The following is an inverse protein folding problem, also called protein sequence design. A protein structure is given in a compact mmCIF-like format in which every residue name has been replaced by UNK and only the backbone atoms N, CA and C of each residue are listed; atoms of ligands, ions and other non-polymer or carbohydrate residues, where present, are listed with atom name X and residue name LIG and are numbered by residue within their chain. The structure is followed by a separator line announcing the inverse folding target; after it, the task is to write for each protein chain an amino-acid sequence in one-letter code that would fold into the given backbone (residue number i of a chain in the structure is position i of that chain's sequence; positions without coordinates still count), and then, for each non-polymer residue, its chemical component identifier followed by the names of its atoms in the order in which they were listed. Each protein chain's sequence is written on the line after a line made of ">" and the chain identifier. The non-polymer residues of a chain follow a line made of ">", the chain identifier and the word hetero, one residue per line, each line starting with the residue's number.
data_IF_294133652902
#
_entry.id   IF_294133652902
#
_cell.length_a   1.000
_cell.length_b   1.000
_cell.length_c   1.000
_cell.angle_alpha   90.00
_cell.angle_beta   90.00
_cell.angle_gamma   90.00
#
_symmetry.space_group_name_H-M   'P 1'
#
loop_
_entity.id
_entity.type
_entity.pdbx_description
1 polymer ?
#
# COMPACT_ATOMS: atom_id res chain seq x y z
N UNK A 1 3.52 -32.88 4.97
CA UNK A 1 2.30 -33.03 6.23
C UNK A 1 1.61 -32.37 6.84
N UNK A 2 2.07 -30.99 6.11
CA UNK A 2 1.79 -29.51 6.87
C UNK A 2 1.25 -28.86 6.95
N UNK A 3 0.75 -28.44 5.25
CA UNK A 3 -0.10 -27.44 5.28
C UNK A 3 -1.63 -27.67 4.57
N UNK A 4 -1.56 -29.37 3.80
CA UNK A 4 -2.95 -29.83 3.75
C UNK A 4 -3.75 -29.94 4.83
N UNK A 5 -3.49 -29.57 5.49
CA UNK A 5 -3.79 -30.08 7.16
C UNK A 5 -4.62 -28.67 7.86
N UNK A 6 -3.96 -27.44 7.25
CA UNK A 6 -4.48 -25.99 7.56
C UNK A 6 -5.68 -25.60 6.83
N UNK A 7 -6.22 -26.60 5.68
CA UNK A 7 -7.07 -26.36 4.98
C UNK A 7 -8.42 -27.29 4.85
N UNK A 8 -8.00 -28.23 5.75
CA UNK A 8 -9.16 -29.90 5.57
C UNK A 8 -10.23 -29.45 6.06
N UNK A 9 -10.41 -28.19 7.40
CA UNK A 9 -11.67 -27.94 7.08
C UNK A 9 -12.58 -26.90 6.28
N UNK A 10 -11.85 -26.44 5.41
CA UNK A 10 -12.34 -25.17 4.67
C UNK A 10 -13.29 -26.24 3.41
N UNK A 11 -13.93 -25.06 3.12
CA UNK A 11 -14.67 -25.80 2.04
C UNK A 11 -14.19 -24.60 0.50
N UNK A 12 -14.30 -25.36 -0.10
CA UNK A 12 -14.45 -24.94 -1.90
C UNK A 12 -14.47 -23.44 -1.79
N UNK A 13 -15.46 -23.12 -1.76
CA UNK A 13 -16.19 -21.33 -1.52
C UNK A 13 -14.83 -21.14 -0.38
N UNK A 14 -14.80 -21.36 0.60
CA UNK A 14 -13.87 -20.47 1.56
C UNK A 14 -12.47 -20.66 1.19
N UNK A 15 -11.89 -21.57 0.23
CA UNK A 15 -10.21 -21.38 -0.06
C UNK A 15 -10.62 -20.84 -1.21
N UNK A 16 -11.92 -20.30 -2.30
CA UNK A 16 -11.39 -19.53 -3.55
C UNK A 16 -11.34 -17.90 -2.59
N UNK A 17 -12.68 -17.67 -1.30
CA UNK A 17 -12.52 -16.48 -0.62
C UNK A 17 -11.42 -15.83 -0.26
N UNK A 18 -10.56 -17.52 0.47
CA UNK A 18 -9.36 -16.75 0.61
C UNK A 18 -8.42 -16.37 0.13
N UNK A 19 -8.33 -17.16 -1.12
CA UNK A 19 -7.27 -16.76 -2.19
C UNK A 19 -7.47 -15.51 -2.54
N UNK A 20 -8.77 -15.06 -3.21
CA UNK A 20 -9.63 -13.54 -3.55
C UNK A 20 -9.26 -12.77 -1.97
N UNK A 21 -8.72 -13.09 -1.00
CA UNK A 21 -8.67 -12.04 -0.19
C UNK A 21 -7.14 -11.60 -0.34
N UNK A 22 -6.68 -12.85 -0.67
CA UNK A 22 -4.78 -12.60 -0.65
C UNK A 22 -4.17 -11.60 -1.71
N UNK A 23 -5.48 -11.73 -2.90
CA UNK A 23 -4.81 -10.91 -4.32
C UNK A 23 -5.34 -9.77 -3.46
N UNK A 24 -6.62 -9.70 -3.27
CA UNK A 24 -6.86 -7.96 -2.70
C UNK A 24 -5.99 -7.24 -1.70
N UNK A 25 -5.30 -8.43 -0.96
CA UNK A 25 -4.27 -7.71 -0.46
C UNK A 25 -2.94 -7.19 -0.67
N UNK A 26 -2.83 -8.05 -1.81
CA UNK A 26 -1.53 -8.13 -2.95
C UNK A 26 -1.68 -6.46 -3.40
N UNK A 27 -2.92 -6.36 -4.16
CA UNK A 27 -3.23 -4.94 -4.95
C UNK A 27 -2.95 -3.90 -3.82
N UNK A 28 -3.93 -4.21 -2.80
CA UNK A 28 -3.78 -2.70 -1.93
C UNK A 28 -2.35 -2.65 -1.72
N UNK A 29 -1.49 -3.20 -1.17
CA UNK A 29 -0.17 -3.04 -1.16
C UNK A 29 0.72 -2.31 -2.04
N UNK A 30 0.45 -2.93 -3.55
CA UNK A 30 0.97 -1.97 -4.78
C UNK A 30 0.78 -0.84 -4.70
N UNK A 31 -1.03 -0.61 -4.26
CA UNK A 31 -1.30 0.76 -4.42
C UNK A 31 -0.90 1.57 -3.31
N UNK A 32 -0.33 0.82 -2.37
CA UNK A 32 0.18 1.58 -1.37
C UNK A 32 2.08 2.34 -1.60
N UNK A 33 2.74 1.09 -2.49
CA UNK A 33 3.91 1.47 -2.89
C UNK A 33 3.54 2.60 -3.90
N UNK A 34 2.63 2.39 -5.13
CA UNK A 34 2.34 3.76 -5.76
C UNK A 34 2.07 5.10 -5.01
N UNK A 35 1.36 5.12 -4.07
CA UNK A 35 1.19 6.37 -3.28
C UNK A 35 2.58 6.65 -3.00
N UNK A 36 3.69 6.23 -2.57
CA UNK A 36 4.47 6.24 -1.66
C UNK A 36 5.69 6.34 -2.74
N UNK A 37 5.68 6.64 -3.97
CA UNK A 37 6.26 6.75 -5.13
C UNK A 37 5.57 8.04 -5.58
N UNK A 38 4.37 8.43 -4.98
CA UNK A 38 3.99 9.31 -5.71
C UNK A 38 4.40 10.76 -4.91
N UNK A 39 4.33 9.90 -3.14
CA UNK A 39 4.92 11.38 -2.21
C UNK A 39 6.17 12.01 -2.78
N UNK A 40 7.14 10.57 -3.13
CA UNK A 40 8.65 11.17 -3.15
C UNK A 40 8.55 11.82 -4.62
N UNK A 41 7.86 11.34 -5.74
CA UNK A 41 7.98 12.24 -6.54
C UNK A 41 7.38 13.80 -6.47
N UNK A 42 6.41 13.92 -5.71
CA UNK A 42 5.89 15.61 -5.49
C UNK A 42 7.36 15.95 -5.00
N UNK A 43 7.52 15.57 -3.53
CA UNK A 43 8.71 16.15 -3.21
C UNK A 43 9.95 16.28 -3.84
N UNK A 44 10.55 15.50 -4.64
CA UNK A 44 11.81 15.88 -5.53
C UNK A 44 11.01 17.43 -6.05
N UNK A 45 9.82 17.23 -6.74
CA UNK A 45 9.23 18.55 -7.43
C UNK A 45 9.39 19.47 -6.83
N UNK A 46 9.20 19.34 -5.37
CA UNK A 46 8.95 20.48 -4.83
C UNK A 46 10.60 21.21 -4.27
N UNK A 47 11.47 20.60 -4.45
CA UNK A 47 12.78 20.62 -3.80
C UNK A 47 13.50 21.44 -5.27
N UNK A 48 12.89 21.30 -6.66
CA UNK A 48 13.04 21.95 -7.64
C UNK A 48 12.77 22.99 -7.29
N UNK A 49 11.75 23.33 -7.20
CA UNK A 49 10.83 24.83 -7.13
C UNK A 49 11.74 25.40 -5.55
N UNK A 50 11.90 24.87 -4.70
CA UNK A 50 13.06 25.76 -3.66
C UNK A 50 14.17 26.37 -4.20
N UNK A 51 15.10 25.22 -5.12
CA UNK A 51 16.19 25.73 -5.23
C UNK A 51 15.96 27.03 -6.73
N UNK A 52 14.78 26.70 -7.24
CA UNK A 52 14.47 28.18 -8.37
C UNK A 52 14.14 29.04 -7.32
N UNK A 53 13.45 29.06 -6.41
CA UNK A 53 12.89 30.21 -5.66
C UNK A 53 14.26 30.72 -5.08
N UNK A 54 15.33 30.21 -4.49
CA UNK A 54 16.85 30.79 -4.17
C UNK A 54 17.33 31.12 -4.44
N UNK A 55 17.21 31.40 -5.93
CA UNK A 55 18.16 31.30 -7.08
C UNK A 55 17.77 32.83 -7.76
N UNK A 56 16.40 33.02 -7.78
CA UNK A 56 15.44 34.12 -7.93
C UNK A 56 15.84 35.84 -7.30
N UNK A 57 16.11 36.54 -7.55
CA UNK A 57 16.56 37.94 -6.66
C UNK A 57 15.66 38.26 -5.46
N UNK A 58 15.82 38.31 -4.66
CA UNK A 58 14.76 38.97 -3.33
C UNK A 58 13.22 39.70 -3.60
N UNK A 59 13.84 40.39 -4.60
CA UNK A 59 12.55 41.18 -5.49
C UNK A 59 11.83 40.86 -6.45
N UNK A 60 11.99 39.91 -6.71
CA UNK A 60 11.36 38.92 -7.80
C UNK A 60 9.82 38.26 -7.51
N UNK A 61 8.94 38.69 -8.21
CA UNK A 61 7.96 38.49 -8.02
C UNK A 61 7.42 36.79 -7.61
N UNK A 62 7.96 36.18 -9.04
CA UNK A 62 7.83 34.72 -8.73
C UNK A 62 8.40 34.11 -7.69
N UNK A 63 10.06 34.70 -7.02
CA UNK A 63 10.06 34.34 -5.77
C UNK A 63 9.01 34.34 -4.90
N UNK A 64 8.54 35.54 -4.64
CA UNK A 64 7.55 35.34 -3.41
C UNK A 64 6.44 34.09 -3.78
N UNK A 65 5.77 34.44 -4.90
CA UNK A 65 4.58 33.49 -5.22
C UNK A 65 5.24 32.10 -5.23
N UNK A 66 6.67 31.17 -5.95
CA UNK A 66 6.60 30.37 -5.14
C UNK A 66 6.87 30.19 -3.52
N UNK A 67 7.30 30.88 -2.78
CA UNK A 67 7.75 30.82 -1.32
C UNK A 67 6.09 31.04 -0.63
N UNK A 68 5.29 31.49 -1.21
CA UNK A 68 3.96 31.71 -0.42
C UNK A 68 2.62 30.79 -1.26
N UNK A 69 2.62 30.71 -2.57
CA UNK A 69 2.03 29.67 -2.93
C UNK A 69 1.63 28.62 -3.22
N UNK A 70 3.44 28.32 -3.52
CA UNK A 70 3.52 26.60 -3.99
C UNK A 70 4.37 25.77 -3.03
N UNK A 71 5.46 26.36 -2.37
CA UNK A 71 6.36 25.28 -1.63
C UNK A 71 5.30 25.15 -0.10
N UNK A 72 4.83 26.12 0.40
CA UNK A 72 3.37 25.39 1.41
C UNK A 72 2.82 25.20 0.71
N UNK A 73 2.26 24.88 -0.17
CA UNK A 73 1.01 23.87 -1.06
C UNK A 73 0.66 22.37 -0.53
N UNK A 74 -0.31 21.90 0.07
CA UNK A 74 -0.70 20.78 -0.18
C UNK A 74 -1.52 20.30 -1.44
N UNK A 75 -1.72 18.83 -1.80
CA UNK A 75 -1.66 18.73 -3.22
C UNK A 75 -3.11 18.57 -3.60
N UNK A 76 -4.05 18.80 -2.13
CA UNK A 76 -5.86 18.79 -1.92
C UNK A 76 -6.48 19.85 -2.17
N UNK A 77 -7.60 20.01 -2.10
CA UNK A 77 -8.17 21.54 -1.84
C UNK A 77 -8.26 22.28 -0.46
N UNK A 78 -8.10 20.49 0.31
CA UNK A 78 -8.32 21.27 1.77
C UNK A 78 -6.94 21.19 2.54
N UNK A 79 -5.52 21.36 1.65
CA UNK A 79 -4.09 21.53 1.78
C UNK A 79 -3.07 20.22 2.05
N UNK A 80 -3.99 19.19 2.26
CA UNK A 80 -3.30 18.07 2.18
C UNK A 80 -1.95 17.87 1.82
N UNK A 81 -0.74 17.91 2.82
CA UNK A 81 0.48 17.23 2.24
C UNK A 81 0.53 15.68 1.27
N UNK A 82 1.29 15.54 0.73
CA UNK A 82 1.43 13.72 0.45
C UNK A 82 1.97 12.82 1.19
N UNK A 83 2.13 13.66 2.46
CA UNK A 83 2.82 12.23 3.36
C UNK A 83 1.65 11.70 4.10
N UNK A 84 0.22 12.83 4.63
CA UNK A 84 -0.70 12.74 5.31
C UNK A 84 -1.51 11.77 4.74
N UNK A 85 -1.52 11.61 2.95
CA UNK A 85 -2.38 11.19 2.52
C UNK A 85 -1.78 9.44 2.32
N UNK A 86 -0.11 9.39 2.44
CA UNK A 86 0.06 7.78 2.69
C UNK A 86 0.21 7.84 4.44
N UNK A 87 -0.36 8.49 4.97
CA UNK A 87 0.01 8.11 6.49
C UNK A 87 -1.89 7.78 6.97
N UNK A 88 -2.51 8.21 6.02
CA UNK A 88 -4.04 7.87 6.23
C UNK A 88 -4.36 7.01 5.42
N UNK A 89 -3.67 6.41 4.64
CA UNK A 89 -4.01 5.17 3.61
C UNK A 89 -3.81 4.01 4.53
N UNK A 90 -1.95 4.11 5.16
CA UNK A 90 -1.57 2.96 5.85
C UNK A 90 -2.11 3.23 7.28
N UNK A 91 -2.74 4.15 7.91
CA UNK A 91 -3.23 4.12 9.20
C UNK A 91 -4.56 3.86 9.26
N UNK A 92 -5.45 3.87 8.49
CA UNK A 92 -7.00 3.64 8.47
C UNK A 92 -6.96 2.32 7.09
N UNK A 93 -7.31 2.54 5.88
CA UNK A 93 -7.90 1.85 4.98
C UNK A 93 -6.90 0.32 4.79
N UNK A 94 -5.33 0.65 4.61
CA UNK A 94 -4.55 -0.36 4.86
C UNK A 94 -4.70 -1.50 5.64
N UNK A 95 -4.41 -0.87 7.10
CA UNK A 95 -4.37 -1.75 8.21
C UNK A 95 -5.38 -2.22 8.70
N UNK A 96 -6.78 -1.69 8.00
CA UNK A 96 -8.20 -2.44 8.17
C UNK A 96 -8.43 -3.60 7.43
N UNK A 97 -7.78 -3.85 6.57
CA UNK A 97 -7.98 -4.61 5.36
C UNK A 97 -6.96 -5.50 5.54
N UNK A 98 -5.67 -5.32 5.74
CA UNK A 98 -4.90 -6.09 6.64
C UNK A 98 -5.12 -6.94 7.70
N UNK A 99 -5.89 -6.61 8.51
CA UNK A 99 -6.71 -7.07 9.95
C UNK A 99 -7.74 -7.98 9.29
N UNK A 100 -8.46 -7.82 8.35
CA UNK A 100 -9.56 -8.59 7.66
C UNK A 100 -8.94 -9.44 7.18
N UNK A 101 -7.93 -9.39 6.10
CA UNK A 101 -6.74 -10.87 5.96
C UNK A 101 -5.94 -11.45 6.95
N UNK A 102 -5.42 -11.30 8.09
CA UNK A 102 -5.33 -11.92 9.29
C UNK A 102 -6.29 -12.57 9.99
N UNK A 103 -7.51 -12.35 10.04
CA UNK A 103 -8.44 -12.95 10.41
C UNK A 103 -8.98 -14.02 9.74
N UNK A 104 -9.18 -13.52 8.42
CA UNK A 104 -9.44 -14.85 7.66
C UNK A 104 -8.26 -15.93 7.14
N UNK A 105 -6.86 -15.81 7.51
CA UNK A 105 -6.23 -16.82 7.63
C UNK A 105 -6.11 -17.46 8.79
N UNK A 106 -6.03 -16.92 10.19
CA UNK A 106 -6.45 -17.46 11.20
C UNK A 106 -8.17 -18.43 11.85
N UNK A 107 -8.84 -18.10 10.89
CA UNK A 107 -10.53 -18.86 10.50
C UNK A 107 -10.10 -20.09 9.77
N UNK A 108 -9.59 -19.86 8.44
CA UNK A 108 -9.52 -20.55 7.55
C UNK A 108 -8.21 -21.61 7.17
N UNK A 109 -7.35 -21.23 7.56
CA UNK A 109 -5.84 -21.55 7.16
C UNK A 109 -5.02 -21.93 8.72
N UNK A 110 -5.22 -21.87 9.78
CA UNK A 110 -4.38 -22.17 10.91
C UNK A 110 -3.52 -20.91 11.24
N UNK A 111 -3.79 -19.51 10.80
CA UNK A 111 -2.78 -18.48 10.40
C UNK A 111 -1.69 -18.80 9.72
N UNK A 112 -1.39 -19.51 8.85
CA UNK A 112 -0.24 -20.34 7.59
C UNK A 112 -0.56 -19.26 6.84
N UNK A 113 0.39 -18.61 6.39
CA UNK A 113 0.57 -17.88 5.27
C UNK A 113 0.72 -18.64 3.70
N UNK A 114 0.45 -18.55 2.77
CA UNK A 114 0.01 -18.90 1.09
C UNK A 114 -0.51 -20.53 1.03
N UNK A 115 -1.80 -20.30 1.65
CA UNK A 115 -2.11 -21.83 2.83
C UNK A 115 -2.15 -22.72 1.18
N UNK A 116 -3.19 -21.80 -0.05
CA UNK A 116 -3.11 -22.44 -1.17
C UNK A 116 -1.94 -22.57 -2.08
N UNK A 117 -0.98 -22.23 -2.47
CA UNK A 117 -0.16 -22.10 -2.70
C UNK A 117 0.96 -23.18 -2.42
N UNK A 118 0.77 -23.33 -1.31
CA UNK A 118 1.60 -24.03 0.10
C UNK A 118 1.20 -25.76 -0.26
N UNK A 119 -0.53 -26.20 -0.60
CA UNK A 119 -1.50 -27.04 -0.65
C UNK A 119 -0.64 -27.53 -1.85
N UNK A 120 -1.19 -26.94 -3.19
CA UNK A 120 -0.40 -26.76 -4.81
C UNK A 120 0.80 -27.53 -4.77
N UNK A 121 1.40 -27.17 -4.31
CA UNK A 121 3.35 -27.08 -4.48
C UNK A 121 3.32 -28.57 -3.33
N UNK A 122 2.64 -29.12 -2.86
CA UNK A 122 2.65 -30.46 -1.39
C UNK A 122 2.49 -31.84 -2.78
N UNK A 123 1.08 -30.94 -3.90
CA UNK A 123 0.56 -32.14 -4.76
C UNK A 123 1.26 -32.15 -5.55
N UNK A 124 2.33 -31.52 -6.28
CA UNK A 124 3.15 -31.24 -7.28
C UNK A 124 4.37 -32.20 -6.95
N UNK A 125 4.80 -32.22 -5.37
CA UNK A 125 5.33 -33.27 -4.68
C UNK A 125 5.69 -34.46 -4.41
N UNK A 126 4.10 -34.93 -4.31
CA UNK A 126 3.72 -36.68 -4.18
C UNK A 126 3.59 -36.80 -5.38
N UNK A 127 3.21 -36.30 -6.60
CA UNK A 127 2.86 -36.87 -7.60
C UNK A 127 4.35 -36.72 -8.85
N UNK A 128 5.38 -36.46 -8.15
CA UNK A 128 6.44 -36.78 -8.68
C UNK A 128 7.33 -37.81 -8.27
#
# INVERSE_FOLDING_TARGET
>A
MGDRTALDDATEDDRAALEEIERGLEELRRAHGALVEFHHAVGRGIDHFDEAEGRLDERDALAERLREEILPAGVTDDGKLTYQLVAEFEEGFLADVESIGDEALAELADGRRYPIERAERDELEESA
#
